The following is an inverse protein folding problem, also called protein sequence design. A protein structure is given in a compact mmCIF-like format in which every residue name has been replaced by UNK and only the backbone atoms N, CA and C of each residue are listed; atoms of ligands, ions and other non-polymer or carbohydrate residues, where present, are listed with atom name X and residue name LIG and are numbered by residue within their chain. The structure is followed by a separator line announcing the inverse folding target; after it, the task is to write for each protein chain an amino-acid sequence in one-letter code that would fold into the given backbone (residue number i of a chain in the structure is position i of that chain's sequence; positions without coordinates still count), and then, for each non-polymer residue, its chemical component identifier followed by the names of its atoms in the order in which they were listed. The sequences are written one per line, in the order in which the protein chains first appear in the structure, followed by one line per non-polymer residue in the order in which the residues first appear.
data_IF_997772176726
#
_entry.id   IF_997772176726
#
_cell.length_a   1.000
_cell.length_b   1.000
_cell.length_c   1.000
_cell.angle_alpha   90.00
_cell.angle_beta   90.00
_cell.angle_gamma   90.00
#
_symmetry.space_group_name_H-M   'P 1'
#
loop_
_entity.id
_entity.type
_entity.pdbx_description
1 polymer ?
#
# COMPACT_ATOMS: atom_id res chain seq x y z
N UNK A 1 22.82 3.81 -7.86
CA UNK A 1 21.53 3.25 -8.27
C UNK A 1 21.07 2.13 -6.99
N UNK A 2 19.68 2.34 -6.53
CA UNK A 2 18.78 1.21 -5.41
C UNK A 2 19.44 -0.07 -6.77
N UNK A 3 19.64 -1.48 -6.27
CA UNK A 3 19.26 -2.40 -6.99
C UNK A 3 18.04 -3.04 -7.37
N UNK A 4 17.64 -3.47 -8.13
CA UNK A 4 16.18 -3.75 -8.66
C UNK A 4 15.42 -4.61 -8.13
N UNK A 5 14.23 -4.78 -7.27
CA UNK A 5 13.87 -5.34 -6.77
C UNK A 5 14.14 -5.59 -5.16
N UNK A 6 15.00 -4.58 -4.86
CA UNK A 6 15.37 -4.15 -3.18
C UNK A 6 15.20 -2.86 -3.09
N UNK A 7 14.89 -3.69 -1.60
CA UNK A 7 14.66 -2.19 -0.55
C UNK A 7 16.25 -2.08 0.31
N UNK A 8 16.81 -0.94 0.30
CA UNK A 8 17.70 -0.14 1.08
C UNK A 8 16.76 -0.08 2.54
N UNK A 9 17.62 -0.85 3.22
CA UNK A 9 17.19 -1.32 4.81
C UNK A 9 17.68 -0.35 5.85
N UNK A 10 19.10 -0.16 5.76
CA UNK A 10 20.04 0.91 6.47
C UNK A 10 21.36 1.14 6.01
N UNK A 11 21.89 2.92 6.41
CA UNK A 11 22.96 3.55 6.10
C UNK A 11 23.51 2.56 6.98
N UNK A 12 24.80 2.69 7.17
CA UNK A 12 25.41 3.17 8.72
C UNK A 12 26.97 2.48 8.13
N UNK A 13 27.92 3.63 8.94
CA UNK A 13 28.84 4.15 8.36
C UNK A 13 29.68 4.50 6.80
N UNK A 14 28.60 4.34 6.59
CA UNK A 14 28.49 4.85 4.82
C UNK A 14 27.62 4.03 3.77
N UNK A 15 28.08 2.51 4.88
CA UNK A 15 27.57 1.09 4.00
C UNK A 15 26.41 1.30 4.31
N UNK A 16 25.46 0.55 2.91
CA UNK A 16 24.43 0.42 2.35
C UNK A 16 23.95 -0.97 2.82
N UNK A 17 22.68 -1.46 3.07
CA UNK A 17 22.30 -2.93 3.40
C UNK A 17 20.73 -2.97 2.92
N UNK A 18 21.04 -3.95 2.09
CA UNK A 18 19.74 -4.09 1.39
C UNK A 18 18.65 -5.31 2.15
N UNK A 19 17.74 -5.38 1.74
CA UNK A 19 16.32 -6.26 1.53
C UNK A 19 15.67 -6.47 0.66
N UNK A 20 15.25 -8.27 0.26
CA UNK A 20 13.97 -8.33 -0.58
C UNK A 20 13.06 -9.24 -0.16
N UNK A 21 12.29 -8.94 -0.54
CA UNK A 21 10.70 -9.90 -0.24
C UNK A 21 10.55 -10.73 -1.12
N UNK A 22 10.65 -11.78 -1.87
CA UNK A 22 9.66 -12.71 -3.04
C UNK A 22 8.31 -12.30 -2.42
N UNK A 23 7.86 -12.33 -3.51
CA UNK A 23 6.03 -12.54 -3.84
C UNK A 23 5.96 -14.00 -2.87
N UNK A 24 4.54 -14.01 -2.25
CA UNK A 24 4.48 -15.21 -1.17
C UNK A 24 3.18 -15.00 -1.17
N UNK A 25 2.30 -15.28 -1.98
CA UNK A 25 0.58 -15.17 -1.79
C UNK A 25 -0.02 -16.05 -0.39
N UNK A 26 -0.49 -15.37 0.02
CA UNK A 26 -1.40 -15.58 1.27
C UNK A 26 -0.52 -15.93 2.24
N UNK A 27 1.22 -16.30 2.40
CA UNK A 27 2.11 -17.09 2.96
C UNK A 27 1.88 -18.34 3.09
N UNK A 28 1.31 -18.87 1.89
CA UNK A 28 1.29 -20.29 1.84
C UNK A 28 2.55 -20.83 1.19
N UNK A 29 3.75 -21.44 1.38
CA UNK A 29 5.31 -21.95 0.87
C UNK A 29 5.20 -23.43 1.13
N UNK A 30 5.48 -24.05 -0.03
CA UNK A 30 6.00 -25.27 -0.14
C UNK A 30 7.53 -25.79 0.51
N UNK A 31 7.50 -26.57 1.14
CA UNK A 31 9.13 -26.76 2.04
C UNK A 31 10.51 -27.02 1.09
N UNK A 32 10.22 -27.33 0.08
CA UNK A 32 11.47 -26.93 -0.95
C UNK A 32 11.64 -25.41 -1.27
N UNK A 33 10.53 -24.60 -1.33
CA UNK A 33 11.35 -23.22 -1.43
C UNK A 33 11.41 -22.59 -0.44
N UNK A 34 10.77 -22.71 0.59
CA UNK A 34 11.73 -22.39 2.04
C UNK A 34 13.07 -22.97 2.63
N UNK A 35 13.38 -23.76 2.02
CA UNK A 35 14.86 -24.04 1.68
C UNK A 35 15.37 -23.39 0.63
N UNK A 36 15.08 -23.07 0.01
CA UNK A 36 15.38 -22.05 -1.02
C UNK A 36 16.06 -21.18 -0.29
N UNK A 37 14.83 -20.12 0.54
CA UNK A 37 15.02 -18.70 1.25
C UNK A 37 16.27 -18.93 2.39
N UNK A 38 16.34 -20.55 2.92
CA UNK A 38 17.40 -20.90 3.95
C UNK A 38 18.60 -20.52 2.96
N UNK A 39 18.88 -21.25 2.12
CA UNK A 39 20.10 -22.07 1.34
C UNK A 39 20.67 -20.08 0.84
N UNK A 40 19.66 -19.53 0.16
CA UNK A 40 19.86 -17.83 0.14
C UNK A 40 20.60 -16.90 1.06
N UNK A 41 20.02 -17.13 2.81
CA UNK A 41 19.98 -16.59 3.40
C UNK A 41 21.56 -16.87 4.12
N UNK A 42 21.52 -17.98 4.37
CA UNK A 42 23.14 -18.46 4.69
C UNK A 42 24.20 -18.18 3.87
N UNK A 43 24.33 -18.44 2.47
CA UNK A 43 25.06 -18.44 1.41
C UNK A 43 25.43 -16.89 1.33
N UNK A 44 24.35 -15.34 1.74
CA UNK A 44 24.86 -13.99 1.46
C UNK A 44 24.80 -13.34 3.16
N UNK A 45 24.94 -14.32 3.82
CA UNK A 45 24.64 -13.94 4.98
C UNK A 45 24.20 -12.84 5.63
N UNK A 46 22.37 -13.74 5.03
CA UNK A 46 21.36 -12.72 5.49
C UNK A 46 20.80 -13.15 6.59
N UNK A 47 19.53 -12.75 6.61
CA UNK A 47 18.30 -12.49 8.01
C UNK A 47 16.90 -13.06 7.32
N UNK A 48 16.49 -14.40 8.16
CA UNK A 48 15.30 -14.71 7.61
C UNK A 48 14.12 -13.55 8.58
N UNK A 49 13.30 -12.54 8.28
CA UNK A 49 12.22 -11.72 8.80
C UNK A 49 10.97 -12.33 8.35
N UNK A 50 9.80 -12.96 9.41
CA UNK A 50 8.81 -13.03 9.14
C UNK A 50 8.09 -11.56 9.15
N UNK A 51 7.33 -11.32 8.27
CA UNK A 51 6.33 -10.18 8.19
C UNK A 51 5.02 -10.11 8.33
N UNK A 52 4.83 -8.92 9.13
CA UNK A 52 2.95 -8.82 9.18
C UNK A 52 2.09 -9.03 8.15
N UNK A 53 2.67 -9.21 7.25
CA UNK A 53 1.78 -9.53 5.59
C UNK A 53 1.98 -11.08 5.47
N UNK A 54 2.60 -11.98 6.44
CA UNK A 54 3.41 -12.82 5.96
C UNK A 54 3.94 -13.61 4.90
N UNK A 55 4.86 -12.72 4.91
CA UNK A 55 6.02 -12.98 3.98
C UNK A 55 7.15 -13.11 4.89
N UNK A 56 8.28 -13.89 3.76
CA UNK A 56 9.56 -13.68 4.57
C UNK A 56 10.60 -13.08 3.48
N UNK A 57 11.23 -12.14 4.63
CA UNK A 57 11.99 -11.35 3.70
C UNK A 57 13.77 -11.24 4.30
N UNK A 58 14.33 -11.47 3.30
CA UNK A 58 15.85 -11.38 3.41
C UNK A 58 16.45 -10.49 3.57
N UNK A 59 17.45 -10.00 4.34
CA UNK A 59 17.81 -8.52 4.83
C UNK A 59 19.44 -8.51 5.11
N UNK A 60 20.14 -7.86 5.26
CA UNK A 60 21.65 -7.51 5.44
C UNK A 60 22.18 -7.52 3.75
N UNK A 61 21.63 -8.18 3.29
CA UNK A 61 21.87 -8.28 1.96
C UNK A 61 22.61 -6.91 0.83
N UNK A 62 23.99 -6.98 0.48
CA UNK A 62 24.99 -6.27 -0.47
C UNK A 62 24.37 -5.73 -1.67
N UNK A 63 24.44 -4.68 -2.35
CA UNK A 63 24.18 -4.50 -3.30
C UNK A 63 24.22 -4.99 -4.48
N UNK A 64 25.61 -5.42 -4.75
CA UNK A 64 25.99 -6.14 -6.01
C UNK A 64 25.61 -7.64 -5.89
N UNK A 65 24.75 -8.11 -5.10
CA UNK A 65 24.56 -10.16 -4.66
C UNK A 65 23.54 -9.91 -5.79
N UNK A 66 22.38 -8.63 -5.16
CA UNK A 66 20.74 -8.74 -5.58
C UNK A 66 20.44 -9.36 -6.51
N UNK A 67 21.17 -9.56 -8.28
CA UNK A 67 20.78 -9.48 -9.00
C UNK A 67 21.21 -11.14 -9.41
N UNK A 68 22.18 -11.55 -8.52
CA UNK A 68 22.38 -12.70 -8.63
C UNK A 68 21.61 -13.73 -7.50
N UNK A 69 21.16 -12.97 -6.43
CA UNK A 69 19.85 -13.57 -6.08
C UNK A 69 18.86 -13.99 -5.88
N UNK A 70 18.36 -13.22 -7.41
CA UNK A 70 17.36 -12.87 -7.80
C UNK A 70 17.23 -14.66 -9.45
N UNK A 71 18.09 -14.63 -9.33
CA UNK A 71 18.57 -15.94 -10.55
C UNK A 71 18.71 -17.14 -9.60
N UNK A 72 19.19 -17.10 -8.64
CA UNK A 72 19.45 -18.26 -7.93
C UNK A 72 17.46 -18.75 -7.25
N UNK A 73 16.90 -17.80 -6.99
CA UNK A 73 15.57 -17.93 -6.34
C UNK A 73 14.82 -18.31 -7.41
N UNK A 74 15.63 -18.43 -8.60
CA UNK A 74 14.27 -18.11 -9.63
C UNK A 74 12.89 -17.79 -9.70
N UNK A 75 13.19 -16.60 -9.13
CA UNK A 75 11.87 -15.65 -8.52
C UNK A 75 11.93 -14.02 -9.66
N UNK A 76 10.86 -13.55 -10.31
CA UNK A 76 10.74 -12.23 -10.72
C UNK A 76 11.46 -11.32 -9.56
N UNK A 77 11.89 -10.57 -9.43
CA UNK A 77 12.55 -9.65 -8.45
C UNK A 77 11.27 -8.32 -8.77
N UNK A 78 10.61 -8.24 -7.14
CA UNK A 78 9.90 -7.79 -6.57
C UNK A 78 9.69 -6.03 -7.39
N UNK A 79 9.40 -5.84 -8.53
CA UNK A 79 8.99 -4.57 -9.06
C UNK A 79 7.77 -4.10 -8.35
N UNK A 80 7.62 -2.87 -9.23
CA UNK A 80 6.27 -2.44 -9.18
C UNK A 80 6.16 -1.04 -8.35
N UNK A 81 5.08 -0.62 -8.44
CA UNK A 81 4.97 1.03 -7.72
C UNK A 81 4.96 0.83 -6.23
N UNK A 82 5.63 2.05 -5.37
CA UNK A 82 5.36 2.11 -4.11
C UNK A 82 4.12 2.16 -3.49
N UNK A 83 3.17 3.03 -4.12
CA UNK A 83 1.89 2.83 -4.19
C UNK A 83 1.29 1.87 -4.86
N UNK A 84 0.68 0.75 -4.06
CA UNK A 84 -0.18 -0.15 -4.93
C UNK A 84 -0.60 -1.25 -3.85
N UNK A 85 -1.26 -2.04 -4.00
CA UNK A 85 -1.63 -2.74 -3.38
C UNK A 85 -0.80 -4.26 -3.09
N UNK A 86 -0.78 -4.07 -1.48
CA UNK A 86 0.18 -5.08 -1.28
C UNK A 86 -0.32 -6.64 -1.00
N UNK A 87 0.75 -7.46 -0.58
CA UNK A 87 0.44 -8.95 -0.83
C UNK A 87 -0.76 -9.24 0.55
N UNK A 88 -1.46 -10.00 0.07
CA UNK A 88 -3.23 -10.27 0.68
C UNK A 88 -2.92 -11.05 1.71
N UNK A 89 -3.35 -10.70 3.09
CA UNK A 89 -2.75 -11.28 4.00
C UNK A 89 -4.06 -12.27 4.07
N UNK A 90 -3.78 -13.89 4.02
CA UNK A 90 -5.24 -14.71 3.75
C UNK A 90 -4.98 -15.34 5.40
N UNK A 91 -6.22 -15.87 6.09
CA UNK A 91 -6.11 -16.99 7.20
C UNK A 91 -6.14 -18.25 6.61
N UNK A 92 -6.11 -19.71 7.51
CA UNK A 92 -5.72 -20.94 6.72
C UNK A 92 -7.49 -21.07 6.00
N UNK A 93 -8.04 -20.66 6.24
CA UNK A 93 -10.13 -20.74 5.91
C UNK A 93 -10.69 -21.86 6.11
N UNK A 94 -11.48 -22.47 5.55
CA UNK A 94 -12.15 -23.58 6.20
C UNK A 94 -11.30 -25.06 6.08
N UNK A 95 -10.24 -25.36 4.82
CA UNK A 95 -9.23 -25.94 4.10
C UNK A 95 -8.30 -26.62 5.78
N UNK A 96 -7.73 -25.68 6.48
CA UNK A 96 -6.53 -25.47 7.28
C UNK A 96 -7.16 -25.57 8.45
N UNK A 97 -8.27 -24.69 9.04
CA UNK A 97 -8.66 -24.72 10.03
C UNK A 97 -10.41 -25.16 10.60
N UNK A 98 -10.40 -25.92 11.66
CA UNK A 98 -12.33 -26.07 12.19
C UNK A 98 -12.98 -25.14 12.27
N UNK A 99 -12.63 -23.70 12.34
CA UNK A 99 -13.21 -22.46 12.73
C UNK A 99 -13.40 -21.57 11.58
N UNK A 100 -13.21 -22.14 9.95
CA UNK A 100 -13.45 -21.60 8.82
C UNK A 100 -14.46 -22.00 8.20
N UNK A 101 -15.49 -20.96 7.99
CA UNK A 101 -17.11 -20.46 7.38
C UNK A 101 -17.04 -20.86 5.83
N UNK A 102 -15.63 -20.42 5.52
CA UNK A 102 -15.53 -19.97 4.40
C UNK A 102 -14.39 -20.25 3.68
N UNK A 103 -13.97 -20.60 2.17
CA UNK A 103 -12.98 -20.72 1.33
C UNK A 103 -11.97 -19.48 1.55
N UNK A 104 -11.20 -18.48 2.56
CA UNK A 104 -10.42 -17.77 1.96
C UNK A 104 -9.39 -17.80 1.60
N UNK A 105 -8.77 -18.97 1.25
CA UNK A 105 -7.29 -19.24 0.36
C UNK A 105 -7.92 -18.85 -1.04
N UNK A 106 -8.84 -19.83 -1.58
CA UNK A 106 -9.74 -19.43 -2.99
C UNK A 106 -9.70 -18.66 -3.11
N UNK A 107 -10.62 -17.57 -2.18
CA UNK A 107 -10.95 -16.13 -2.42
C UNK A 107 -9.82 -14.88 -2.17
N UNK A 108 -8.47 -15.35 -1.57
CA UNK A 108 -7.78 -14.77 -1.40
C UNK A 108 -6.57 -14.88 -2.34
N UNK A 109 -6.17 -16.07 -2.78
CA UNK A 109 -5.47 -15.87 -3.90
C UNK A 109 -5.87 -15.62 -5.44
N UNK A 110 -7.25 -15.43 -5.84
CA UNK A 110 -8.19 -15.12 -6.39
C UNK A 110 -7.94 -13.71 -6.57
N UNK A 111 -8.12 -12.77 -5.53
CA UNK A 111 -7.78 -11.47 -5.05
C UNK A 111 -6.37 -10.88 -5.33
N UNK A 112 -5.45 -11.85 -4.58
CA UNK A 112 -3.94 -11.45 -4.80
C UNK A 112 -3.27 -11.78 -6.64
N UNK A 113 -4.30 -12.61 -7.16
CA UNK A 113 -3.56 -12.46 -8.77
C UNK A 113 -4.63 -11.54 -9.77
N UNK A 114 -5.55 -10.82 -9.12
CA UNK A 114 -5.82 -9.60 -9.75
C UNK A 114 -5.49 -8.16 -9.17
N UNK A 115 -4.80 -8.19 -7.94
CA UNK A 115 -4.97 -6.89 -7.62
C UNK A 115 -3.25 -6.66 -6.65
N UNK A 116 -2.46 -7.29 -7.10
CA UNK A 116 -1.45 -7.67 -6.41
C UNK A 116 -0.19 -6.68 -7.09
N UNK A 117 -0.01 -5.37 -6.85
CA UNK A 117 1.16 -4.96 -6.98
C UNK A 117 0.41 -3.61 -7.79
N UNK A 118 -0.99 -3.91 -8.30
CA UNK A 118 -1.63 -2.82 -8.87
C UNK A 118 -1.52 -1.28 -8.58
N UNK A 119 -1.40 -0.36 -9.26
CA UNK A 119 -1.19 0.96 -8.65
C UNK A 119 -2.07 1.70 -7.91
N UNK A 120 -2.05 2.12 -6.95
CA UNK A 120 -3.10 2.78 -6.47
C UNK A 120 -2.82 3.86 -6.03
N UNK A 121 -3.44 5.57 -5.36
CA UNK A 121 -3.42 6.41 -4.97
C UNK A 121 -2.49 6.58 -3.36
N UNK A 122 -2.73 5.62 -2.87
CA UNK A 122 -1.31 5.47 -1.74
C UNK A 122 -1.48 3.73 -1.48
N UNK A 123 -0.64 3.57 -0.86
CA UNK A 123 -0.24 1.98 -0.67
C UNK A 123 -1.78 0.86 0.50
N UNK A 124 -2.00 0.05 0.03
CA UNK A 124 -3.24 -0.47 0.13
C UNK A 124 -3.21 -2.08 0.62
N UNK A 125 -3.54 -2.50 1.66
CA UNK A 125 -3.57 -3.83 2.60
C UNK A 125 -5.01 -4.22 2.24
N UNK A 126 -4.88 -5.31 1.97
CA UNK A 126 -6.33 -6.65 2.14
C UNK A 126 -5.87 -7.71 2.79
N UNK A 127 -7.47 -7.70 3.31
CA UNK A 127 -7.14 -9.04 4.38
C UNK A 127 -8.23 -10.12 4.03
N UNK A 128 -8.38 -11.41 3.85
CA UNK A 128 -9.46 -12.43 3.85
C UNK A 128 -9.16 -12.99 5.18
N UNK A 129 -10.32 -13.52 5.48
CA UNK A 129 -10.57 -14.14 6.96
C UNK A 129 -11.78 -14.38 6.66
N UNK A 130 -12.10 -16.07 6.59
CA UNK A 130 -12.91 -17.24 6.68
C UNK A 130 -13.81 -17.12 7.40
N UNK A 131 -13.42 -16.36 8.41
CA UNK A 131 -14.57 -16.44 9.78
C UNK A 131 -14.58 -15.30 10.79
N UNK A 132 -14.98 -15.19 11.63
CA UNK A 132 -15.30 -13.99 12.43
C UNK A 132 -13.93 -13.44 13.58
N UNK A 133 -12.97 -14.98 13.56
CA UNK A 133 -12.15 -14.52 14.30
C UNK A 133 -10.78 -13.39 13.76
N UNK A 134 -11.14 -13.35 12.29
CA UNK A 134 -10.61 -11.82 12.26
C UNK A 134 -8.70 -12.60 11.29
N UNK A 135 -8.11 -13.64 11.52
CA UNK A 135 -7.04 -14.06 11.33
C UNK A 135 -5.74 -13.09 10.64
N UNK A 136 -6.81 -12.80 9.84
CA UNK A 136 -6.15 -11.52 8.49
C UNK A 136 -6.36 -10.23 9.12
N UNK A 137 -7.01 -9.74 9.95
CA UNK A 137 -6.90 -8.74 10.97
C UNK A 137 -7.58 -7.79 9.74
N UNK A 138 -9.11 -8.20 9.55
CA UNK A 138 -9.48 -7.65 8.84
C UNK A 138 -10.12 -6.07 9.15
N UNK A 139 -10.61 -5.87 9.75
CA UNK A 139 -11.12 -4.21 10.41
C UNK A 139 -9.48 -3.26 10.36
N UNK A 140 -8.31 -3.95 10.30
CA UNK A 140 -7.94 -3.27 9.73
C UNK A 140 -6.66 -2.98 8.81
N UNK A 141 -7.38 -3.15 7.69
CA UNK A 141 -7.46 -3.23 6.46
C UNK A 141 -8.04 -2.75 5.67
N UNK A 142 -7.17 -1.63 4.60
CA UNK A 142 -8.01 -0.87 3.11
C UNK A 142 -9.07 -1.42 3.03
N UNK A 143 -9.28 -2.75 2.50
CA UNK A 143 -10.17 -3.71 1.95
C UNK A 143 -10.19 -4.80 3.56
N UNK A 144 -11.18 -4.95 3.54
CA UNK A 144 -11.17 -6.32 4.61
C UNK A 144 -12.58 -7.41 4.11
N UNK A 145 -12.33 -8.42 4.01
CA UNK A 145 -13.58 -9.78 3.71
C UNK A 145 -13.12 -10.33 4.51
N UNK A 146 -14.50 -11.27 5.27
CA UNK A 146 -14.66 -12.01 6.16
C UNK A 146 -15.74 -12.42 6.02
N UNK A 147 -15.61 -14.05 6.09
CA UNK A 147 -16.62 -14.97 6.12
C UNK A 147 -17.28 -14.66 7.13
N UNK A 148 -18.75 -15.66 6.92
CA UNK A 148 -19.84 -15.59 7.62
C UNK A 148 -20.56 -17.05 7.20
N UNK A 149 -21.43 -17.43 8.00
CA UNK A 149 -22.52 -18.82 7.31
C UNK A 149 -23.20 -18.08 6.20
N UNK A 150 -23.49 -17.15 6.42
CA UNK A 150 -24.75 -16.45 5.02
C UNK A 150 -23.65 -16.04 3.58
N UNK A 151 -22.32 -16.07 3.53
CA UNK A 151 -21.65 -15.67 2.85
C UNK A 151 -20.42 -14.83 3.13
N UNK A 152 -19.98 -13.62 2.77
CA UNK A 152 -19.41 -12.40 3.04
C UNK A 152 -19.24 -11.10 3.07
N UNK A 153 -18.57 -10.42 4.30
CA UNK A 153 -18.98 -9.48 4.40
C UNK A 153 -17.71 -8.45 4.08
N UNK A 154 -17.92 -6.85 3.75
CA UNK A 154 -16.73 -6.47 3.15
C UNK A 154 -16.49 -5.30 3.73
N UNK A 155 -15.57 -4.67 4.53
CA UNK A 155 -14.71 -3.97 5.43
C UNK A 155 -14.30 -2.69 4.64
N UNK A 156 -13.87 -1.94 4.77
CA UNK A 156 -13.35 -0.71 4.14
C UNK A 156 -12.85 0.42 4.86
N UNK A 157 -11.40 1.33 4.54
CA UNK A 157 -11.24 1.93 5.14
C UNK A 157 -10.10 1.82 6.57
N UNK A 158 -9.91 0.63 7.20
CA UNK A 158 -8.92 0.40 8.08
C UNK A 158 -7.81 0.61 8.03
N UNK A 159 -6.66 0.18 8.81
CA UNK A 159 -5.25 1.01 9.01
C UNK A 159 -5.01 0.50 10.80
N UNK A 160 -3.78 -0.10 10.87
CA UNK A 160 -3.04 -0.26 12.11
C UNK A 160 -1.76 0.48 11.89
N UNK A 161 -1.55 1.45 11.42
CA UNK A 161 -0.02 1.96 11.05
C UNK A 161 0.06 3.16 11.94
N UNK A 162 0.52 4.33 12.23
CA UNK A 162 0.62 5.69 12.95
C UNK A 162 -0.42 5.96 13.40
N UNK A 163 -1.38 6.23 12.62
CA UNK A 163 -2.87 6.22 12.80
C UNK A 163 -3.58 5.68 12.76
N UNK A 164 -4.43 4.41 13.62
CA UNK A 164 -5.26 3.43 13.24
C UNK A 164 -6.90 3.79 13.57
N UNK A 165 -6.59 2.96 12.57
CA UNK A 165 -8.61 3.55 12.15
C UNK A 165 -8.67 1.99 11.81
N UNK A 166 -10.39 2.07 12.55
CA UNK A 166 -11.23 0.62 12.33
C UNK A 166 -11.93 0.68 11.04
N UNK A 167 -11.99 -0.29 10.22
CA UNK A 167 -13.02 0.07 8.93
C UNK A 167 -14.59 0.07 8.97
N UNK A 168 -14.90 0.33 8.55
CA UNK A 168 -16.60 0.49 8.40
C UNK A 168 -16.92 -0.23 7.51
N UNK A 169 -18.00 -1.43 8.34
CA UNK A 169 -19.02 -2.35 7.16
C UNK A 169 -19.38 -1.86 6.21
N UNK A 170 -19.41 -2.24 5.25
CA UNK A 170 -19.84 -1.86 3.63
C UNK A 170 -21.01 -2.59 3.32
N UNK A 171 -21.07 -3.85 3.69
CA UNK A 171 -22.00 -4.70 2.52
C UNK A 171 -21.75 -6.26 3.56
N UNK A 172 -23.02 -6.78 3.31
CA UNK A 172 -22.87 -7.88 3.90
C UNK A 172 -23.22 -9.41 3.42
N UNK A 173 -22.88 -10.68 3.34
CA UNK A 173 -23.81 -11.56 3.08
C UNK A 173 -23.55 -11.91 1.73
N UNK A 174 -22.25 -11.46 0.79
CA UNK A 174 -22.18 -11.56 -0.31
C UNK A 174 -21.69 -13.10 -0.65
N UNK A 175 -22.26 -13.49 -2.40
CA UNK A 175 -21.73 -14.42 -3.25
C UNK A 175 -20.02 -14.45 -3.41
N UNK A 176 -19.44 -15.70 -3.43
CA UNK A 176 -17.25 -15.52 -3.99
C UNK A 176 -18.06 -14.56 -5.07
N UNK A 177 -18.86 -14.56 -6.48
CA UNK A 177 -18.37 -13.60 -7.03
C UNK A 177 -18.32 -12.11 -7.29
N UNK A 178 -19.64 -11.98 -6.39
CA UNK A 178 -20.06 -10.55 -5.92
C UNK A 178 -18.94 -10.06 -4.72
N UNK A 179 -18.21 -10.54 -4.11
CA UNK A 179 -16.58 -10.37 -3.42
C UNK A 179 -16.26 -9.47 -4.01
N UNK A 180 -15.52 -10.08 -5.97
CA UNK A 180 -14.80 -9.65 -6.77
C UNK A 180 -15.15 -8.25 -7.77
N UNK A 181 -17.07 -8.98 -7.79
CA UNK A 181 -17.56 -7.40 -8.40
C UNK A 181 -17.33 -6.13 -7.40
N UNK A 182 -17.97 -6.33 -5.95
CA UNK A 182 -17.67 -4.98 -5.12
C UNK A 182 -16.18 -4.34 -5.00
N UNK A 183 -15.25 -5.56 -4.88
CA UNK A 183 -13.87 -4.76 -4.44
C UNK A 183 -13.39 -4.40 -5.82
N UNK A 184 -13.57 -4.74 -7.06
CA UNK A 184 -13.11 -3.88 -7.65
C UNK A 184 -13.87 -2.55 -8.25
N UNK A 185 -14.82 -2.80 -8.16
CA UNK A 185 -15.91 -1.18 -7.59
C UNK A 185 -15.25 -0.49 -6.50
N UNK A 186 -14.83 -0.47 -5.59
CA UNK A 186 -13.87 -0.23 -4.09
C UNK A 186 -12.30 0.29 -5.05
N UNK A 187 -12.07 -0.50 -5.62
CA UNK A 187 -11.18 -0.19 -5.66
C UNK A 187 -10.54 0.78 -7.30
N UNK A 188 -11.83 1.11 -8.36
CA UNK A 188 -11.91 1.90 -9.50
C UNK A 188 -12.38 3.44 -8.50
N UNK A 189 -13.15 3.01 -7.94
CA UNK A 189 -13.68 4.45 -6.98
C UNK A 189 -12.44 5.34 -6.38
N UNK A 190 -11.51 4.30 -5.58
CA UNK A 190 -10.41 4.86 -4.90
C UNK A 190 -9.80 5.33 -5.72
N UNK A 191 -9.21 4.99 -6.89
CA UNK A 191 -8.28 5.22 -7.77
C UNK A 191 -9.22 6.64 -8.91
N UNK A 192 -9.46 6.87 -8.73
CA UNK A 192 -10.86 7.83 -9.60
C UNK A 192 -10.93 8.98 -8.55
N UNK A 193 -11.19 9.02 -7.72
CA UNK A 193 -11.27 10.12 -6.51
C UNK A 193 -10.58 10.47 -5.46
N UNK A 194 -9.75 9.37 -5.13
CA UNK A 194 -9.18 10.19 -3.62
C UNK A 194 -7.49 10.58 -4.77
N UNK A 195 -6.76 11.34 -3.60
CA UNK A 195 -5.92 11.99 -3.79
C UNK A 195 -4.52 10.94 -3.31
N UNK A 196 -3.42 11.50 -3.22
CA UNK A 196 -2.65 10.72 -2.44
C UNK A 196 -2.46 10.78 -0.97
N UNK A 197 -3.52 9.75 -0.32
CA UNK A 197 -4.35 9.47 0.67
C UNK A 197 -4.50 8.15 1.08
N UNK A 198 -4.38 7.71 1.98
CA UNK A 198 -4.98 6.31 2.48
C UNK A 198 -6.18 5.84 2.22
N UNK A 199 -6.85 4.91 2.07
CA UNK A 199 -8.66 4.85 2.26
C UNK A 199 -9.14 5.23 2.66
N UNK A 200 -8.51 4.85 4.38
CA UNK A 200 -9.30 5.51 5.57
C UNK A 200 -9.47 7.25 5.35
N UNK A 201 -8.64 7.73 5.04
CA UNK A 201 -8.14 9.43 5.48
C UNK A 201 -9.28 9.72 3.99
N UNK A 202 -9.28 9.46 3.12
CA UNK A 202 -10.01 9.34 2.08
C UNK A 202 -11.43 9.48 1.94
N UNK A 203 -12.00 8.35 3.03
CA UNK A 203 -13.17 7.91 2.91
C UNK A 203 -13.79 9.48 4.54
N UNK A 204 -12.83 9.16 5.20
CA UNK A 204 -12.62 10.49 6.20
C UNK A 204 -13.06 11.62 5.62
N UNK A 205 -12.07 12.23 4.57
CA UNK A 205 -12.89 13.48 3.48
C UNK A 205 -13.90 13.32 2.74
N UNK A 206 -14.57 12.29 2.14
CA UNK A 206 -15.57 12.20 1.31
C UNK A 206 -16.66 12.11 2.06
N UNK A 207 -16.82 11.52 3.38
CA UNK A 207 -17.80 11.04 4.62
C UNK A 207 -18.19 9.73 4.14
N UNK A 208 -18.21 8.73 4.75
CA UNK A 208 -18.60 7.43 4.55
C UNK A 208 -20.18 6.74 3.95
N UNK A 209 -20.89 7.68 4.58
CA UNK A 209 -22.09 8.07 3.66
C UNK A 209 -22.30 7.95 1.97
N UNK A 210 -21.20 9.11 1.50
CA UNK A 210 -21.17 9.04 0.08
C UNK A 210 -20.45 8.39 -0.54
N UNK A 211 -19.48 7.74 0.12
CA UNK A 211 -18.68 6.40 -0.42
C UNK A 211 -19.70 5.46 -0.38
N UNK A 212 -20.18 5.23 0.53
CA UNK A 212 -21.08 3.93 0.48
C UNK A 212 -22.16 4.12 -0.04
N UNK A 213 -23.20 5.32 -0.69
CA UNK A 213 -24.19 5.33 -1.83
C UNK A 213 -23.44 5.44 -2.77
N UNK A 214 -22.00 6.40 -3.36
CA UNK A 214 -21.60 5.94 -5.02
C UNK A 214 -21.35 4.47 -5.15
N UNK A 215 -20.45 3.56 -3.98
CA UNK A 215 -20.13 2.31 -4.15
C UNK A 215 -20.99 1.03 -4.37
N UNK A 216 -22.25 1.18 -3.78
CA UNK A 216 -23.35 0.24 -4.06
C UNK A 216 -24.27 0.66 -5.13
N UNK A 217 -23.96 2.14 -5.16
CA UNK A 217 -24.84 2.21 -6.40
C UNK A 217 -24.24 1.26 -7.93
N UNK A 218 -22.64 2.24 -7.69
CA UNK A 218 -22.20 1.34 -8.97
C UNK A 218 -22.41 -0.12 -8.91
N UNK A 219 -21.83 -1.20 -7.79
CA UNK A 219 -22.36 -2.14 -7.56
C UNK A 219 -23.42 -3.31 -8.20
N UNK A 220 -24.51 -2.19 -7.66
CA UNK A 220 -25.76 -2.29 -8.50
C UNK A 220 -26.22 -1.83 -9.43
N UNK A 221 -25.72 -1.45 -10.07
CA UNK A 221 -25.79 -0.63 -11.79
C UNK A 221 -27.13 0.32 -11.55
N UNK A 222 -27.16 0.56 -10.27
CA UNK A 222 -28.09 2.19 -9.80
C UNK A 222 -27.60 3.42 -10.26
N UNK A 223 -28.16 4.65 -9.47
CA UNK A 223 -28.33 6.09 -9.60
C UNK A 223 -27.72 6.41 -8.14
N UNK A 224 -26.85 7.27 -7.39
CA UNK A 224 -26.12 7.55 -6.19
C UNK A 224 -27.48 8.73 -5.77
N UNK A 225 -28.17 8.01 -4.83
CA UNK A 225 -29.26 8.78 -4.21
C UNK A 225 -28.71 10.13 -3.36
N UNK A 226 -27.39 10.19 -3.09
CA UNK A 226 -26.41 11.24 -2.02
C UNK A 226 -26.02 12.19 -2.48
N UNK A 227 -25.91 13.27 -1.74
CA UNK A 227 -25.50 14.89 -3.13
C UNK A 227 -24.24 15.44 -2.28
N UNK A 228 -23.71 15.19 -2.85
CA UNK A 228 -21.84 15.72 -2.95
C UNK A 228 -21.31 15.50 -1.90
N UNK A 229 -19.81 15.14 -1.23
CA UNK A 229 -19.16 14.64 -0.90
C UNK A 229 -18.64 15.93 0.05
N UNK A 230 -18.26 15.50 1.88
CA UNK A 230 -18.18 16.75 2.49
C UNK A 230 -16.95 17.55 2.58
N UNK A 231 -15.95 17.27 1.81
CA UNK A 231 -14.95 17.47 0.63
C UNK A 231 -14.38 17.04 -0.56
N UNK A 232 -14.75 18.30 -1.43
CA UNK A 232 -14.80 17.91 -2.88
C UNK A 232 -13.40 17.36 -3.38
N UNK A 233 -13.42 16.41 -4.26
CA UNK A 233 -11.82 16.13 -5.31
C UNK A 233 -11.52 17.60 -5.08
N UNK A 234 -9.49 17.39 -5.47
CA UNK A 234 -9.52 18.22 -5.98
C UNK A 234 -9.64 19.04 -7.45
N UNK A 235 -9.93 19.77 -7.82
CA UNK A 235 -10.63 20.60 -9.20
C UNK A 235 -9.24 19.98 -10.98
N UNK A 236 -8.62 19.78 -10.61
CA UNK A 236 -7.73 18.63 -10.88
C UNK A 236 -6.90 17.92 -10.26
N UNK A 237 -6.44 17.06 -10.93
CA UNK A 237 -5.62 15.82 -10.50
C UNK A 237 -4.41 16.56 -10.24
N UNK A 238 -4.11 18.14 -9.73
CA UNK A 238 -3.62 19.14 -9.44
C UNK A 238 -3.08 19.86 -8.23
N UNK A 239 -4.07 19.78 -6.90
CA UNK A 239 -4.02 20.20 -6.10
C UNK A 239 -4.70 19.04 -5.02
N UNK A 240 -3.79 18.64 -4.14
CA UNK A 240 -4.22 17.40 -2.70
C UNK A 240 -4.48 18.65 -1.75
N UNK A 241 -6.16 19.17 -1.48
CA UNK A 241 -6.06 19.91 -0.48
C UNK A 241 -6.43 18.39 0.47
N UNK A 242 -5.83 18.21 1.52
CA UNK A 242 -5.67 17.46 2.65
C UNK A 242 -6.42 17.80 3.98
N UNK A 243 -7.75 17.40 4.32
CA UNK A 243 -8.58 17.72 5.33
C UNK A 243 -8.03 17.31 6.57
N UNK A 244 -7.63 17.75 7.45
CA UNK A 244 -6.86 17.69 8.69
C UNK A 244 -6.73 16.35 9.54
N UNK A 245 -6.24 15.15 9.18
CA UNK A 245 -6.01 14.20 9.49
C UNK A 245 -4.44 13.71 9.22
N UNK A 246 -3.37 13.91 9.63
CA UNK A 246 -2.42 14.14 9.80
C UNK A 246 -1.10 14.32 8.61
N UNK A 247 -1.72 16.10 8.09
CA UNK A 247 -0.53 16.89 7.11
C UNK A 247 -1.13 18.22 7.88
N UNK A 248 0.55 18.71 8.55
CA UNK A 248 0.40 20.44 8.86
C UNK A 248 0.22 21.10 7.89
N UNK A 249 -0.16 22.41 8.64
CA UNK A 249 -0.08 23.59 7.68
C UNK A 249 1.02 23.88 7.19
N UNK A 250 1.51 23.67 6.20
CA UNK A 250 2.80 24.02 5.74
C UNK A 250 3.24 25.35 5.42
N UNK A 251 4.18 25.87 4.97
CA UNK A 251 4.76 27.45 4.82
C UNK A 251 4.58 27.41 3.34
N UNK A 252 4.77 26.44 2.83
CA UNK A 252 5.10 27.08 1.31
C UNK A 252 3.58 26.98 0.13
N UNK A 253 3.51 27.76 -0.40
CA UNK A 253 2.30 28.70 -1.14
C UNK A 253 3.07 28.79 -2.90
N UNK A 254 2.31 28.72 -3.67
CA UNK A 254 2.69 29.04 -4.92
C UNK A 254 2.92 29.86 -5.34
N UNK A 255 4.36 29.64 -5.84
CA UNK A 255 4.94 30.72 -6.31
C UNK A 255 6.25 30.63 -5.69
N UNK A 256 6.63 30.23 -4.86
CA UNK A 256 7.97 29.84 -3.58
C UNK A 256 8.50 28.69 -3.94
N UNK A 257 10.24 28.86 -4.27
CA UNK A 257 11.17 27.69 -4.62
C UNK A 257 11.22 26.89 -3.56
N UNK A 258 10.92 25.21 -4.26
CA UNK A 258 11.53 24.26 -3.22
C UNK A 258 12.61 24.57 -3.15
N UNK A 259 12.78 24.49 -1.30
CA UNK A 259 13.96 24.14 -0.57
C UNK A 259 14.34 22.98 0.19
N UNK A 260 15.71 22.40 1.24
CA UNK A 260 16.13 21.45 1.47
C UNK A 260 14.84 21.17 3.04
N UNK A 261 14.50 22.30 3.36
CA UNK A 261 13.69 22.31 4.55
C UNK A 261 12.17 22.78 4.18
N UNK A 262 11.96 22.17 2.77
CA UNK A 262 10.64 22.06 2.36
C UNK A 262 9.88 20.75 2.44
N UNK A 263 8.63 20.56 2.86
CA UNK A 263 8.04 19.64 3.95
C UNK A 263 8.01 18.41 2.44
N UNK A 264 7.60 17.47 2.50
CA UNK A 264 7.28 16.68 1.07
C UNK A 264 5.99 16.45 1.37
N UNK A 265 4.75 16.81 2.01
CA UNK A 265 2.99 16.66 1.81
C UNK A 265 3.12 18.22 1.66
N UNK A 266 3.84 19.48 1.67
CA UNK A 266 3.48 20.98 1.14
C UNK A 266 3.76 20.96 -0.42
N UNK A 267 5.36 20.26 -0.73
CA UNK A 267 5.85 19.85 -2.14
C UNK A 267 4.81 19.38 -2.80
N UNK A 268 3.76 18.15 -2.92
CA UNK A 268 3.20 17.75 -3.32
C UNK A 268 1.69 18.15 -3.36
N UNK A 269 1.35 18.82 -2.48
CA UNK A 269 0.15 19.53 -2.61
C UNK A 269 0.26 20.90 -3.10
N UNK A 270 0.96 21.74 -3.25
CA UNK A 270 1.62 23.08 -3.97
C UNK A 270 1.95 22.76 -5.38
N UNK A 271 2.28 21.39 -5.59
CA UNK A 271 3.50 21.36 -6.90
C UNK A 271 3.32 20.00 -7.00
N UNK A 272 1.97 19.33 -7.46
CA UNK A 272 2.01 17.52 -7.21
C UNK A 272 2.37 16.84 -9.44
N UNK A 273 2.69 18.12 -10.07
CA UNK A 273 3.31 17.92 -11.25
C UNK A 273 5.07 17.15 -10.43
N UNK A 274 5.23 17.57 -9.37
CA UNK A 274 6.79 17.13 -9.07
C UNK A 274 7.00 15.68 -8.48
N UNK A 275 5.45 14.87 -8.88
CA UNK A 275 5.41 13.70 -7.90
C UNK A 275 6.24 12.54 -8.87
N UNK A 276 6.32 12.75 -10.09
CA UNK A 276 6.87 11.88 -11.01
C UNK A 276 8.51 12.14 -10.40
N UNK A 277 9.00 13.14 -10.39
CA UNK A 277 10.31 13.39 -10.03
C UNK A 277 10.62 12.53 -9.07
N UNK A 278 9.59 12.77 -7.85
CA UNK A 278 10.18 11.75 -6.57
C UNK A 278 10.37 10.56 -6.59
N UNK A 279 9.27 10.00 -7.39
CA UNK A 279 9.26 8.66 -8.10
C UNK A 279 10.76 8.23 -8.72
N UNK A 280 10.82 8.95 -9.84
CA UNK A 280 12.30 8.58 -10.20
C UNK A 280 13.41 8.75 -9.70
N UNK A 281 14.07 9.38 -8.12
CA UNK A 281 14.75 9.49 -7.48
C UNK A 281 14.20 7.81 -6.24
N UNK A 282 13.42 7.19 -6.98
CA UNK A 282 12.82 6.09 -6.07
C UNK A 282 12.08 6.54 -4.51
N UNK A 283 11.51 7.94 -4.40
CA UNK A 283 10.68 8.73 -3.44
C UNK A 283 9.39 8.53 -3.83
N UNK A 284 9.08 6.81 -3.75
CA UNK A 284 7.11 6.45 -4.64
C UNK A 284 6.22 6.74 -3.19
N UNK A 285 6.77 6.72 -2.15
CA UNK A 285 5.83 6.27 -0.91
C UNK A 285 5.50 7.60 -0.14
N UNK A 286 4.99 8.76 -1.02
CA UNK A 286 4.65 9.82 -0.76
C UNK A 286 3.57 10.64 0.00
N UNK A 287 2.60 9.38 0.04
CA UNK A 287 1.05 9.02 1.22
C UNK A 287 1.74 8.14 2.52
N UNK A 288 3.00 8.15 2.96
CA UNK A 288 3.02 7.60 4.07
C UNK A 288 3.48 8.48 4.93
N UNK A 289 2.71 8.22 6.69
CA UNK A 289 2.64 9.33 7.34
C UNK A 289 4.21 9.44 7.81
N UNK A 290 5.32 8.35 7.71
CA UNK A 290 6.64 9.00 7.84
C UNK A 290 7.47 9.91 6.74
N UNK A 291 7.02 9.61 5.28
CA UNK A 291 7.67 10.74 4.16
C UNK A 291 6.73 12.06 4.28
N UNK A 292 5.41 11.75 4.80
CA UNK A 292 4.84 12.96 4.27
C UNK A 292 5.05 14.60 5.56
N UNK A 293 5.45 14.48 6.59
CA UNK A 293 5.78 15.01 7.28
C UNK A 293 7.24 15.67 7.83
N UNK A 294 8.00 15.01 6.57
CA UNK A 294 9.81 15.26 6.28
C UNK A 294 10.47 16.27 5.87
N UNK A 295 11.12 17.03 6.15
CA UNK A 295 11.65 17.95 5.00
C UNK A 295 12.80 17.02 4.20
N UNK A 296 12.61 18.04 2.72
CA UNK A 296 13.51 17.23 1.76
C UNK A 296 14.51 16.67 2.34
N UNK A 297 15.79 17.77 2.89
CA UNK A 297 16.99 16.98 3.59
C UNK A 297 16.77 15.77 4.08
N UNK A 298 15.91 15.72 4.92
CA UNK A 298 15.94 14.22 5.67
C UNK A 298 15.42 12.94 4.55
N UNK A 299 14.47 12.93 4.37
CA UNK A 299 14.57 12.63 3.25
C UNK A 299 15.24 12.10 2.12
N UNK A 300 15.87 12.71 1.72
CA UNK A 300 17.26 12.32 1.01
C UNK A 300 18.08 11.82 1.76
N UNK A 301 18.39 12.29 2.68
CA UNK A 301 19.43 11.37 3.87
C UNK A 301 19.11 9.98 4.30
N UNK A 302 17.72 9.75 4.50
CA UNK A 302 16.90 8.16 5.01
C UNK A 302 17.61 7.33 3.21
N UNK A 303 17.14 7.80 2.11
CA UNK A 303 17.52 7.57 0.94
C UNK A 303 18.59 7.53 0.05
N UNK A 304 19.91 7.73 0.90
CA UNK A 304 21.23 8.03 0.80
C UNK A 304 21.29 9.03 -1.10
N UNK A 305 20.48 9.87 -1.12
CA UNK A 305 20.38 10.60 -2.33
C UNK A 305 20.53 11.81 -2.43
N UNK A 306 21.30 12.82 -2.90
CA UNK A 306 21.77 14.31 -2.95
C UNK A 306 20.66 14.57 -3.05
N UNK A 307 20.30 15.34 -1.96
CA UNK A 307 19.16 16.79 -1.93
C UNK A 307 19.77 17.60 -2.90
N UNK A 308 20.71 18.48 -3.40
CA UNK A 308 20.96 19.28 -4.37
C UNK A 308 20.06 18.52 -5.67
N UNK A 309 20.68 17.56 -6.28
CA UNK A 309 20.08 16.94 -7.46
C UNK A 309 18.39 17.02 -7.61
N UNK A 310 17.79 16.40 -6.29
CA UNK A 310 16.55 16.25 -6.32
C UNK A 310 15.78 17.80 -5.95
N UNK A 311 16.25 18.98 -5.23
CA UNK A 311 15.95 20.09 -5.71
C UNK A 311 15.93 20.73 -7.08
N UNK A 312 16.79 20.38 -7.86
CA UNK A 312 17.29 20.92 -8.97
C UNK A 312 16.14 20.50 -9.79
N UNK A 313 15.96 18.84 -10.15
CA UNK A 313 15.03 18.10 -10.29
C UNK A 313 12.75 18.83 -10.49
N UNK A 314 12.66 19.01 -9.09
CA UNK A 314 11.48 19.25 -8.89
C UNK A 314 11.43 20.68 -8.97
N UNK A 315 12.45 22.07 -9.11
CA UNK A 315 12.03 22.90 -8.97
C UNK A 315 12.18 23.13 -10.82
N UNK A 316 12.34 22.16 -11.95
CA UNK A 316 12.40 22.09 -12.63
C UNK A 316 10.88 22.13 -13.59
N UNK A 317 10.08 21.54 -12.77
CA UNK A 317 8.94 21.39 -12.96
C UNK A 317 7.72 22.41 -12.35
N UNK A 318 8.23 23.04 -11.44
CA UNK A 318 7.20 24.45 -11.08
C UNK A 318 7.45 25.45 -11.69
#
# INVERSE_FOLDING_TARGET
MLPKGANLQKIHNGNRTYAITPHLPGGFIKPDVMRKYADIAEKYHGVLKLTSAQRVMITGLKAEDIDKIWEELGMQPAMGFANCVRSIKICPGNIFCKRGKQDSIKLGMELDKLYHKKEMPSRMKFGVAGCANSCSEVHVKDIGVMGSDIGWDIYVGGTAGAHPRLANLLIEGLEYDEVIRIVDVIVQYYQKNADIERMGQFIDRVGFKKFRADVLAAFYQGVSQTTEPLVPQSAEGKVIVPVAGGLTEGTLVIGDKITEESVISDIIRVYPQTVPVFRSFGMGCLGCPSATGEALEKAAGIHGLDVKEIIAGLNKVI
#
